data_IF_908119445703
#
_entry.id   IF_908119445703
#
_cell.length_a   1.000
_cell.length_b   1.000
_cell.length_c   1.000
_cell.angle_alpha   90.00
_cell.angle_beta   90.00
_cell.angle_gamma   90.00
#
_symmetry.space_group_name_H-M   'P 1'
#
loop_
_entity.id
_entity.type
_entity.pdbx_description
1 polymer ?
#
# COMPACT_ATOMS: atom_id res chain seq x y z
N UNK A 1 -39.02 -37.97 47.12
CA UNK A 1 -39.22 -36.69 46.33
C UNK A 1 -38.81 -35.46 47.15
N UNK A 2 -37.68 -34.80 47.03
CA UNK A 2 -37.27 -33.92 47.69
C UNK A 2 -36.10 -32.83 46.23
N UNK A 3 -36.66 -31.95 46.07
CA UNK A 3 -35.87 -31.68 44.24
C UNK A 3 -34.47 -30.88 44.76
N UNK A 4 -33.21 -31.86 44.29
CA UNK A 4 -32.03 -30.87 44.95
C UNK A 4 -32.22 -29.38 43.87
N UNK A 5 -31.21 -28.36 44.84
CA UNK A 5 -31.48 -26.99 43.89
C UNK A 5 -30.85 -26.78 42.57
N UNK A 6 -31.50 -26.45 41.83
CA UNK A 6 -31.07 -26.22 40.31
C UNK A 6 -29.24 -25.40 40.11
N UNK A 7 -29.55 -24.53 41.42
CA UNK A 7 -28.62 -23.56 41.62
C UNK A 7 -27.10 -24.10 41.94
N UNK A 8 -26.85 -25.16 42.58
CA UNK A 8 -25.30 -25.89 42.41
C UNK A 8 -24.70 -26.53 41.48
N UNK A 9 -25.76 -26.83 40.50
CA UNK A 9 -25.07 -27.62 39.25
C UNK A 9 -24.74 -26.31 38.00
N UNK A 10 -25.14 -25.27 38.42
CA UNK A 10 -24.71 -24.16 37.29
C UNK A 10 -23.36 -23.72 37.99
N UNK A 11 -22.92 -23.34 39.50
CA UNK A 11 -21.80 -23.28 40.13
C UNK A 11 -20.80 -24.39 39.41
N UNK A 12 -21.05 -25.42 39.48
CA UNK A 12 -19.82 -26.65 39.12
C UNK A 12 -19.73 -26.55 37.75
N UNK A 13 -21.08 -26.05 36.69
CA UNK A 13 -20.44 -25.94 35.65
C UNK A 13 -19.27 -24.91 35.13
N UNK A 14 -19.77 -23.56 35.65
CA UNK A 14 -19.03 -22.35 35.52
C UNK A 14 -17.37 -22.63 36.26
N UNK A 15 -17.57 -23.47 37.42
CA UNK A 15 -16.06 -23.69 37.92
C UNK A 15 -15.08 -24.97 36.88
N UNK A 16 -15.69 -25.61 35.98
CA UNK A 16 -15.33 -26.44 34.69
C UNK A 16 -14.98 -25.56 33.72
N UNK A 17 -16.02 -24.67 33.34
CA UNK A 17 -15.73 -24.15 31.72
C UNK A 17 -14.98 -22.59 32.34
N UNK A 18 -14.34 -22.03 33.67
CA UNK A 18 -13.72 -21.43 34.38
C UNK A 18 -12.37 -21.84 33.79
N UNK A 19 -12.04 -23.56 34.03
CA UNK A 19 -10.49 -24.06 33.85
C UNK A 19 -10.28 -24.30 32.44
N UNK A 20 -11.03 -24.68 31.52
CA UNK A 20 -10.81 -24.92 30.47
C UNK A 20 -10.83 -23.52 29.42
N UNK A 21 -10.08 -22.43 29.89
CA UNK A 21 -10.13 -21.50 29.13
C UNK A 21 -8.76 -20.82 28.68
N UNK A 22 -7.79 -21.76 28.87
CA UNK A 22 -6.34 -21.77 28.21
C UNK A 22 -6.11 -22.85 27.34
N UNK A 23 -6.77 -23.03 26.16
CA UNK A 23 -6.02 -23.58 25.09
C UNK A 23 -4.84 -22.68 24.62
N UNK A 24 -3.40 -22.56 25.03
CA UNK A 24 -2.24 -22.34 24.12
C UNK A 24 -1.71 -22.90 22.91
N UNK A 25 -2.42 -23.30 22.06
CA UNK A 25 -1.91 -24.03 20.48
C UNK A 25 -1.96 -23.07 19.68
N UNK A 26 -1.03 -21.64 19.76
CA UNK A 26 -1.03 -20.83 18.53
C UNK A 26 0.53 -20.66 18.53
N UNK A 27 1.29 -21.63 19.01
CA UNK A 27 2.52 -21.03 18.68
C UNK A 27 3.34 -22.52 18.12
N UNK A 28 2.82 -22.85 16.95
CA UNK A 28 3.86 -23.89 15.97
C UNK A 28 3.08 -23.26 14.79
N UNK A 29 3.88 -22.43 13.83
CA UNK A 29 4.03 -22.44 12.59
C UNK A 29 3.66 -20.89 12.11
N UNK A 30 4.51 -20.39 11.00
CA UNK A 30 4.51 -18.90 10.30
C UNK A 30 3.77 -18.95 9.11
N UNK A 31 2.56 -19.06 9.31
CA UNK A 31 1.56 -18.40 7.86
C UNK A 31 0.44 -17.48 8.29
N UNK A 32 1.13 -15.94 8.42
CA UNK A 32 0.15 -15.37 9.17
C UNK A 32 -1.46 -15.32 8.01
N UNK A 33 -1.81 -16.40 8.81
CA UNK A 33 -3.06 -16.24 8.86
C UNK A 33 -4.62 -14.50 9.14
N UNK A 34 -4.17 -13.75 8.11
CA UNK A 34 -4.79 -12.77 7.89
C UNK A 34 -6.19 -13.34 7.35
N UNK A 35 -7.04 -13.38 8.59
CA UNK A 35 -8.40 -13.34 7.89
C UNK A 35 -9.18 -12.31 7.46
N UNK A 36 -9.03 -13.00 6.47
CA UNK A 36 -9.40 -11.43 4.86
C UNK A 36 -10.37 -10.37 5.50
N UNK A 37 -10.66 -9.70 6.49
CA UNK A 37 -11.58 -8.55 6.21
C UNK A 37 -11.47 -8.14 5.50
N UNK A 38 -12.76 -7.54 5.16
CA UNK A 38 -12.61 -6.59 3.41
C UNK A 38 -12.61 -5.72 3.21
N UNK A 39 -11.98 -4.81 4.34
CA UNK A 39 -11.17 -3.68 4.81
C UNK A 39 -9.52 -4.01 4.39
N UNK A 40 -9.34 -5.30 4.86
CA UNK A 40 -7.97 -5.81 4.44
C UNK A 40 -7.61 -6.02 2.72
N UNK A 41 -8.51 -6.43 2.23
CA UNK A 41 -8.87 -6.85 0.78
C UNK A 41 -8.53 -5.31 -0.11
N UNK A 42 -9.50 -4.60 0.26
CA UNK A 42 -8.94 -3.35 -0.33
C UNK A 42 -8.18 -2.49 -0.16
N UNK A 43 -8.13 -2.57 1.20
CA UNK A 43 -6.19 -1.37 0.80
C UNK A 43 -5.25 -2.40 0.50
N UNK A 44 -5.26 -3.50 0.35
CA UNK A 44 -4.45 -4.32 -0.34
C UNK A 44 -4.67 -4.14 -1.62
N UNK A 45 -5.73 -4.52 -2.09
CA UNK A 45 -6.04 -3.94 -4.07
C UNK A 45 -5.33 -2.62 -4.26
N UNK A 46 -6.04 -1.41 -3.29
CA UNK A 46 -5.21 0.22 -3.80
C UNK A 46 -4.17 -0.37 -3.73
N UNK A 47 -3.36 -0.06 -2.31
CA UNK A 47 -1.95 0.33 -3.05
C UNK A 47 -1.06 -0.69 -4.19
N UNK A 48 -1.70 -1.68 -4.37
CA UNK A 48 -1.45 -2.30 -5.68
C UNK A 48 -1.60 -1.84 -7.11
N UNK A 49 -2.51 -1.49 -7.35
CA UNK A 49 -3.24 -0.57 -7.97
C UNK A 49 -2.44 0.65 -8.26
N UNK A 50 -1.99 1.01 -7.57
CA UNK A 50 -1.44 2.42 -7.31
C UNK A 50 -0.16 2.63 -7.38
N UNK A 51 0.42 1.54 -6.62
CA UNK A 51 1.82 0.69 -7.41
C UNK A 51 2.07 0.96 -8.77
N UNK A 52 1.28 0.15 -9.51
CA UNK A 52 0.94 0.16 -10.58
C UNK A 52 0.42 1.20 -12.03
N UNK A 53 0.04 2.12 -11.20
CA UNK A 53 0.27 3.78 -12.01
C UNK A 53 1.54 3.79 -11.35
N UNK A 54 2.34 4.18 -10.60
CA UNK A 54 3.26 5.18 -10.04
C UNK A 54 4.85 4.08 -11.29
N UNK A 55 4.30 3.00 -11.42
CA UNK A 55 5.35 2.16 -12.67
C UNK A 55 5.10 2.90 -13.93
N UNK A 56 3.78 3.09 -14.50
CA UNK A 56 3.41 3.12 -15.96
C UNK A 56 3.60 5.62 -15.91
N UNK A 57 3.60 5.72 -14.63
CA UNK A 57 4.16 7.04 -14.93
C UNK A 57 5.47 6.92 -15.03
N UNK A 58 6.56 6.29 -14.22
CA UNK A 58 7.87 6.14 -14.78
C UNK A 58 8.23 5.67 -16.81
N UNK A 59 6.99 4.85 -16.82
CA UNK A 59 7.43 4.47 -18.63
C UNK A 59 7.04 6.00 -19.03
N UNK A 60 5.96 6.39 -19.27
CA UNK A 60 5.48 7.43 -19.95
C UNK A 60 6.70 8.89 -19.88
N UNK A 61 7.60 8.37 -18.50
CA UNK A 61 8.43 9.89 -18.30
C UNK A 61 10.07 9.19 -19.52
N UNK A 62 9.49 8.41 -19.46
CA UNK A 62 11.11 7.52 -20.50
C UNK A 62 10.50 7.93 -21.83
N UNK A 63 9.28 7.64 -22.44
CA UNK A 63 8.26 7.96 -23.57
C UNK A 63 8.41 9.50 -23.95
N UNK A 64 8.06 10.33 -22.49
CA UNK A 64 8.45 11.80 -22.87
C UNK A 64 9.43 12.51 -23.12
N UNK A 65 10.60 11.90 -22.22
CA UNK A 65 12.22 12.46 -22.43
C UNK A 65 13.02 12.33 -23.80
N UNK A 66 12.48 10.84 -24.88
CA UNK A 66 12.23 10.33 -26.24
C UNK A 66 11.12 11.63 -27.02
N UNK A 67 10.52 12.29 -26.76
CA UNK A 67 9.69 12.68 -27.59
C UNK A 67 10.56 14.21 -27.10
N UNK A 68 10.55 14.51 -26.05
CA UNK A 68 11.84 16.13 -26.21
C UNK A 68 12.91 16.20 -27.02
N UNK A 69 13.35 14.87 -27.10
CA UNK A 69 14.84 14.70 -27.64
C UNK A 69 14.38 14.77 -29.13
N UNK A 70 13.41 14.02 -29.90
CA UNK A 70 12.91 14.24 -31.47
C UNK A 70 12.72 15.37 -31.85
N UNK A 71 11.89 16.16 -30.76
CA UNK A 71 10.91 17.49 -31.15
C UNK A 71 11.97 18.12 -31.09
N UNK A 72 12.60 18.41 -30.29
CA UNK A 72 14.20 19.31 -29.99
C UNK A 72 15.06 19.20 -31.65
N UNK A 73 15.20 18.46 -31.97
CA UNK A 73 16.13 17.58 -33.05
C UNK A 73 15.09 18.20 -33.94
N UNK A 74 14.35 18.21 -34.35
CA UNK A 74 13.44 18.61 -35.30
C UNK A 74 13.27 20.03 -35.56
N UNK A 75 13.24 20.87 -34.57
CA UNK A 75 13.21 22.38 -34.37
C UNK A 75 14.66 23.22 -34.69
N UNK A 76 15.37 22.39 -34.20
CA UNK A 76 16.78 22.99 -33.92
C UNK A 76 17.89 22.39 -34.69
N UNK A 77 17.71 21.26 -35.49
CA UNK A 77 18.38 20.51 -35.93
C UNK A 77 20.00 21.22 -36.65
N UNK A 78 20.10 22.44 -37.01
CA UNK A 78 21.12 22.84 -37.80
C UNK A 78 21.48 24.04 -36.40
N UNK A 79 20.89 23.97 -35.28
CA UNK A 79 21.46 25.34 -34.48
C UNK A 79 21.52 24.09 -33.30
N UNK A 80 23.23 23.94 -32.73
CA UNK A 80 22.79 23.08 -31.80
C UNK A 80 23.00 23.71 -30.62
N UNK A 81 23.65 24.63 -30.37
CA UNK A 81 23.37 25.66 -28.79
C UNK A 81 21.89 25.66 -28.62
N UNK A 82 20.84 25.60 -29.22
CA UNK A 82 19.44 25.84 -29.47
C UNK A 82 18.91 24.28 -28.67
N UNK A 83 19.09 23.63 -29.70
CA UNK A 83 19.14 22.10 -29.39
C UNK A 83 18.97 21.84 -27.93
N UNK A 84 20.41 21.86 -27.73
CA UNK A 84 21.24 21.71 -26.40
C UNK A 84 20.16 22.37 -25.15
N UNK A 85 19.83 23.64 -25.89
CA UNK A 85 18.77 24.16 -24.32
C UNK A 85 17.35 24.01 -24.79
N UNK A 86 17.01 23.55 -25.68
CA UNK A 86 15.83 22.78 -25.87
C UNK A 86 15.45 21.49 -24.95
N UNK A 87 16.40 20.56 -25.15
CA UNK A 87 16.33 19.28 -24.78
C UNK A 87 17.01 19.55 -23.03
N UNK A 88 17.74 20.41 -22.33
CA UNK A 88 17.95 21.29 -21.14
C UNK A 88 16.72 21.15 -20.25
N UNK A 89 16.05 22.11 -20.62
CA UNK A 89 14.98 23.10 -20.31
C UNK A 89 13.62 22.00 -20.25
N UNK A 90 13.51 21.02 -21.19
CA UNK A 90 12.11 20.61 -21.38
C UNK A 90 12.48 18.89 -20.48
N UNK A 91 13.29 18.68 -20.18
CA UNK A 91 13.89 17.25 -19.81
C UNK A 91 13.64 17.54 -18.50
N UNK A 92 14.26 18.54 -17.83
CA UNK A 92 13.94 18.99 -16.46
C UNK A 92 12.67 19.70 -16.15
N UNK A 93 11.72 19.99 -17.03
CA UNK A 93 10.68 20.02 -16.91
C UNK A 93 9.46 18.28 -16.76
N UNK A 94 10.18 17.61 -17.36
CA UNK A 94 9.27 16.50 -17.35
C UNK A 94 10.04 15.10 -16.09
N UNK A 95 11.30 15.70 -15.82
CA UNK A 95 11.69 14.96 -13.91
C UNK A 95 10.46 16.10 -13.45
N UNK A 96 10.39 17.23 -13.15
CA UNK A 96 9.58 18.12 -12.26
C UNK A 96 8.32 17.43 -12.10
N UNK A 97 7.33 17.12 -13.28
CA UNK A 97 6.47 16.90 -13.40
C UNK A 97 5.96 15.54 -13.01
N UNK A 98 7.01 14.65 -12.94
CA UNK A 98 6.95 12.68 -12.89
C UNK A 98 7.17 12.86 -11.45
N UNK A 99 7.91 13.91 -10.33
CA UNK A 99 8.51 13.84 -9.38
C UNK A 99 6.98 14.58 -8.57
N UNK A 100 6.42 15.67 -9.05
CA UNK A 100 5.39 15.82 -8.68
C UNK A 100 4.13 14.68 -8.32
N UNK A 101 4.22 14.33 -9.39
CA UNK A 101 2.78 13.06 -9.99
C UNK A 101 3.40 12.04 -8.83
N UNK A 102 4.67 11.53 -8.68
CA UNK A 102 4.99 10.23 -7.72
C UNK A 102 4.95 10.70 -6.40
N UNK A 103 4.62 11.96 -6.09
CA UNK A 103 4.81 12.18 -4.43
C UNK A 103 3.07 12.37 -4.34
N UNK A 104 2.22 13.01 -5.47
CA UNK A 104 0.95 13.30 -5.08
C UNK A 104 0.04 11.86 -5.54
N UNK A 105 0.96 10.91 -6.01
CA UNK A 105 0.04 9.69 -6.18
C UNK A 105 0.71 8.25 -5.43
N UNK A 106 1.33 8.53 -4.58
CA UNK A 106 2.03 7.64 -2.85
C UNK A 106 0.58 6.85 -2.58
N UNK A 107 1.54 5.61 -2.95
CA UNK A 107 0.40 4.42 -2.91
C UNK A 107 -0.48 4.84 -1.45
N UNK A 108 0.79 4.54 -0.09
CA UNK A 108 0.32 4.38 1.09
C UNK A 108 -0.53 5.68 1.26
N UNK A 109 -0.49 7.07 0.92
CA UNK A 109 -1.25 8.65 0.94
C UNK A 109 -2.41 8.76 0.19
N UNK A 110 -2.59 8.32 -0.50
CA UNK A 110 -3.81 7.84 -1.84
C UNK A 110 -5.06 6.86 -0.96
N UNK A 111 -4.28 5.82 -0.84
CA UNK A 111 -4.86 5.14 -0.22
C UNK A 111 -5.49 4.79 1.21
N UNK A 112 -4.64 5.54 1.98
CA UNK A 112 -5.52 6.12 3.34
C UNK A 112 -6.39 7.78 3.19
N UNK A 113 -6.03 8.26 2.40
CA UNK A 113 -7.19 9.34 1.87
C UNK A 113 -8.34 9.18 1.41
N UNK A 114 -8.19 7.64 0.55
CA UNK A 114 -9.09 7.13 -0.23
C UNK A 114 -10.24 6.67 1.13
N UNK A 115 -9.60 6.39 2.11
CA UNK A 115 -10.64 5.47 3.28
C UNK A 115 -10.04 4.32 3.29
N UNK A 116 -9.35 3.48 1.84
CA UNK A 116 -9.36 2.21 1.51
C UNK A 116 -8.60 1.53 2.65
N UNK A 117 -7.18 2.56 3.33
CA UNK A 117 -6.45 1.68 4.08
C UNK A 117 -6.52 2.90 5.21
N UNK A 118 -6.59 1.92 6.86
CA UNK A 118 -6.61 2.69 7.74
C UNK A 118 -4.97 2.94 7.77
N UNK A 119 -4.89 4.64 8.78
CA UNK A 119 -3.91 5.36 8.91
C UNK A 119 -2.81 4.31 9.60
N UNK A 120 -3.05 3.74 10.66
CA UNK A 120 -2.75 2.97 11.52
C UNK A 120 -2.07 1.81 11.09
N UNK A 121 -2.74 1.36 9.68
CA UNK A 121 -2.47 0.15 8.87
C UNK A 121 -0.96 0.62 8.12
N UNK A 122 -1.50 1.63 7.16
CA UNK A 122 0.16 2.25 6.94
C UNK A 122 1.11 2.13 7.40
N UNK A 123 1.79 2.49 9.02
CA UNK A 123 2.84 2.99 9.82
C UNK A 123 3.42 1.60 10.00
N UNK A 124 2.98 0.80 10.43
CA UNK A 124 2.87 -0.67 10.53
C UNK A 124 3.30 -1.40 9.45
N UNK A 125 2.62 -1.36 8.32
CA UNK A 125 3.13 -1.95 6.64
C UNK A 125 4.41 -1.66 6.41
N UNK A 126 5.04 -0.28 6.59
CA UNK A 126 6.20 0.29 6.39
C UNK A 126 7.54 -0.68 7.29
N UNK A 127 6.96 -0.74 8.62
CA UNK A 127 7.97 -1.39 9.82
C UNK A 127 8.29 -2.70 9.09
N UNK A 128 7.41 -3.75 8.46
CA UNK A 128 8.02 -4.96 8.28
C UNK A 128 8.34 -5.31 6.94
N UNK A 129 8.87 -4.05 6.01
CA UNK A 129 9.49 -4.18 4.79
C UNK A 129 11.25 -3.84 5.22
N UNK A 130 11.54 -3.27 6.04
CA UNK A 130 12.60 -2.46 6.31
C UNK A 130 13.31 -3.60 7.79
N UNK A 131 12.22 -4.97 8.22
CA UNK A 131 13.58 -6.18 8.93
C UNK A 131 13.38 -7.17 8.00
#
# INVERSE_FOLDING_TARGET
MALKSESEIIVLWLLIFGLVGRSSAKSVLPFRERGGTMEGIVCDLCIKTMQGVIYDIGLLRNKMLEEVDRDCMTFFKTKPEQYKKCVTILREQVEQIVQRLQESLNPNNVCARLRFCDKHTVENRTRNILN
#
